data_IF_589279275328
#
_entry.id   IF_589279275328
#
_cell.length_a   1.000
_cell.length_b   1.000
_cell.length_c   1.000
_cell.angle_alpha   90.00
_cell.angle_beta   90.00
_cell.angle_gamma   90.00
#
_symmetry.space_group_name_H-M   'P 1'
#
loop_
_entity.id
_entity.type
_entity.pdbx_description
1 polymer ?
#
# COMPACT_ATOMS: atom_id res chain seq x y z
N UNK A 1 54.68 4.31 42.41
CA UNK A 1 55.33 4.82 40.74
C UNK A 1 54.37 2.98 40.36
N UNK A 2 54.01 3.22 39.08
CA UNK A 2 52.96 2.72 37.92
C UNK A 2 53.23 0.78 37.72
N UNK A 3 52.22 0.27 37.38
CA UNK A 3 52.30 -0.80 36.13
C UNK A 3 53.52 -2.04 36.45
N UNK A 4 52.98 -3.12 35.70
CA UNK A 4 52.11 -3.74 35.06
C UNK A 4 52.09 -5.51 34.96
N UNK A 5 51.25 -6.19 34.80
CA UNK A 5 50.22 -6.23 34.61
C UNK A 5 48.65 -7.55 34.70
N UNK A 6 47.81 -7.02 33.98
CA UNK A 6 46.83 -7.98 33.37
C UNK A 6 46.44 -9.49 34.24
N UNK A 7 45.02 -9.27 34.96
CA UNK A 7 44.33 -10.83 34.94
C UNK A 7 43.81 -11.02 33.57
N UNK A 8 43.64 -12.35 33.55
CA UNK A 8 43.37 -12.93 32.55
C UNK A 8 42.16 -13.39 32.14
N UNK A 9 41.29 -12.13 32.00
CA UNK A 9 39.89 -11.42 31.26
C UNK A 9 39.58 -12.46 30.20
N UNK A 10 41.07 -12.93 29.34
CA UNK A 10 39.88 -13.89 28.54
C UNK A 10 39.54 -15.11 27.85
N UNK A 11 39.63 -15.52 29.60
CA UNK A 11 38.88 -17.50 30.05
C UNK A 11 37.82 -17.80 30.68
N UNK A 12 37.05 -16.23 30.77
CA UNK A 12 35.55 -15.94 31.48
C UNK A 12 34.29 -16.15 30.54
N UNK A 13 34.75 -15.59 29.62
CA UNK A 13 34.22 -15.09 28.57
C UNK A 13 33.51 -16.55 27.64
N UNK A 14 34.44 -17.28 27.68
CA UNK A 14 34.12 -18.74 27.19
C UNK A 14 33.65 -19.54 27.75
N UNK A 15 33.70 -19.40 29.11
CA UNK A 15 33.48 -20.51 30.50
C UNK A 15 32.07 -20.08 30.61
N UNK A 16 31.87 -18.82 30.26
CA UNK A 16 30.35 -18.20 30.39
C UNK A 16 29.23 -19.19 29.35
N UNK A 17 29.75 -18.70 28.25
CA UNK A 17 29.33 -19.27 26.57
C UNK A 17 29.12 -20.93 26.98
N UNK A 18 29.98 -21.44 27.37
CA UNK A 18 30.11 -23.03 27.63
C UNK A 18 29.17 -23.48 28.84
N UNK A 19 28.99 -22.61 30.02
CA UNK A 19 28.33 -23.48 30.99
C UNK A 19 26.89 -23.19 30.23
N UNK A 20 26.85 -22.35 29.45
CA UNK A 20 25.06 -21.60 29.01
C UNK A 20 24.54 -22.77 27.94
N UNK A 21 25.86 -23.31 26.56
CA UNK A 21 25.48 -24.10 25.74
C UNK A 21 25.57 -25.59 26.99
N UNK A 22 26.34 -25.86 27.57
CA UNK A 22 26.13 -26.66 28.41
C UNK A 22 24.99 -27.25 29.34
N UNK A 23 24.16 -26.24 29.65
CA UNK A 23 23.46 -26.10 30.61
C UNK A 23 22.02 -26.13 30.03
N UNK A 24 21.80 -25.50 28.65
CA UNK A 24 20.26 -25.43 27.89
C UNK A 24 20.67 -25.89 26.72
N UNK A 25 21.34 -26.52 25.61
CA UNK A 25 21.55 -27.58 24.60
C UNK A 25 20.86 -26.39 23.85
N UNK A 26 20.22 -26.66 22.60
CA UNK A 26 20.02 -25.97 21.37
C UNK A 26 18.31 -25.43 21.83
N UNK A 27 17.92 -25.50 23.37
CA UNK A 27 16.56 -25.32 23.34
C UNK A 27 17.21 -23.85 23.85
N UNK A 28 15.74 -22.92 23.26
CA UNK A 28 15.42 -21.16 23.72
C UNK A 28 15.83 -21.23 25.14
N UNK A 29 16.61 -20.48 25.95
CA UNK A 29 16.56 -20.91 27.13
C UNK A 29 15.15 -20.17 28.04
N UNK A 30 14.52 -20.83 28.80
CA UNK A 30 13.19 -19.97 29.16
C UNK A 30 13.12 -19.53 30.86
N UNK A 31 14.40 -19.99 31.14
CA UNK A 31 14.85 -19.03 32.91
C UNK A 31 13.64 -17.48 32.93
N UNK A 32 13.72 -17.00 31.73
CA UNK A 32 13.32 -15.58 31.57
C UNK A 32 11.66 -15.34 31.62
N UNK A 33 11.50 -16.08 31.20
CA UNK A 33 9.83 -16.38 31.19
C UNK A 33 8.89 -16.71 32.79
N UNK A 34 9.71 -16.94 33.74
CA UNK A 34 9.36 -16.78 34.95
C UNK A 34 8.98 -15.75 35.95
N UNK A 35 7.84 -15.51 36.33
CA UNK A 35 7.29 -14.05 37.06
C UNK A 35 8.32 -13.72 37.97
N UNK A 36 8.86 -14.80 38.30
CA UNK A 36 10.15 -14.44 39.61
C UNK A 36 11.64 -14.15 39.12
N UNK A 37 11.51 -13.92 37.74
CA UNK A 37 12.98 -13.52 37.33
C UNK A 37 13.34 -12.13 37.84
N UNK A 38 14.38 -11.89 38.39
CA UNK A 38 14.50 -10.44 38.90
C UNK A 38 15.98 -10.21 38.41
N UNK A 39 16.44 -10.12 37.08
CA UNK A 39 17.34 -10.53 35.84
C UNK A 39 18.35 -9.36 36.50
N UNK A 40 19.55 -9.79 35.19
CA UNK A 40 20.90 -8.91 35.34
C UNK A 40 20.72 -7.69 34.18
N UNK A 41 19.92 -6.60 34.42
CA UNK A 41 19.71 -5.44 33.72
C UNK A 41 21.20 -4.70 33.22
N UNK A 42 22.10 -4.71 33.90
CA UNK A 42 23.48 -4.46 33.68
C UNK A 42 23.99 -5.38 32.55
N UNK A 43 24.22 -6.94 32.85
CA UNK A 43 24.45 -7.67 32.06
C UNK A 43 23.57 -7.56 30.32
N UNK A 44 22.37 -7.11 30.64
CA UNK A 44 21.15 -6.85 29.15
C UNK A 44 22.24 -5.75 28.45
N UNK A 45 22.32 -4.62 29.32
CA UNK A 45 22.48 -3.15 29.00
C UNK A 45 23.86 -3.40 28.31
N UNK A 46 25.11 -4.01 28.65
CA UNK A 46 26.34 -4.30 28.18
C UNK A 46 26.61 -5.26 27.07
N UNK A 47 25.12 -5.87 26.55
CA UNK A 47 24.99 -6.97 25.58
C UNK A 47 24.26 -6.23 24.44
N UNK A 48 23.63 -5.46 24.70
CA UNK A 48 22.82 -4.47 23.74
C UNK A 48 23.71 -3.67 23.15
N UNK A 49 25.15 -2.94 23.94
CA UNK A 49 25.42 -1.82 23.36
C UNK A 49 26.53 -2.40 22.61
N UNK A 50 27.27 -3.76 22.96
CA UNK A 50 28.15 -4.56 22.42
C UNK A 50 27.02 -5.04 20.50
N UNK A 51 25.64 -5.58 20.60
CA UNK A 51 25.33 -5.77 19.65
C UNK A 51 24.83 -4.25 18.95
N UNK A 52 24.65 -3.59 19.05
CA UNK A 52 25.00 -2.42 18.27
C UNK A 52 26.29 -1.94 17.46
N UNK A 53 27.27 -1.86 18.69
CA UNK A 53 28.58 -1.90 18.17
C UNK A 53 28.74 -3.15 16.96
N UNK A 54 28.44 -4.32 17.12
CA UNK A 54 28.84 -5.17 15.98
C UNK A 54 27.41 -5.38 14.65
N UNK A 55 26.55 -4.32 14.87
CA UNK A 55 25.58 -4.56 14.10
C UNK A 55 24.53 -5.61 13.90
N UNK A 56 24.43 -6.45 15.21
CA UNK A 56 23.69 -7.69 15.36
C UNK A 56 21.82 -7.46 16.05
N UNK A 57 21.39 -7.09 14.95
CA UNK A 57 20.11 -6.60 14.73
C UNK A 57 19.32 -7.76 15.12
N UNK A 58 19.86 -8.93 15.13
CA UNK A 58 18.88 -10.54 15.40
C UNK A 58 18.79 -10.31 16.77
N UNK A 59 19.90 -9.88 17.79
CA UNK A 59 20.20 -10.03 19.15
C UNK A 59 19.68 -8.87 19.68
N UNK A 60 19.26 -8.02 19.14
CA UNK A 60 18.58 -6.59 19.46
C UNK A 60 17.24 -6.78 19.27
N UNK A 61 16.67 -7.47 18.29
CA UNK A 61 14.94 -8.10 17.96
C UNK A 61 15.08 -8.58 19.07
N UNK A 62 15.68 -9.69 19.66
CA UNK A 62 15.64 -11.07 20.56
C UNK A 62 15.28 -9.90 21.99
N UNK A 63 16.44 -9.02 22.20
CA UNK A 63 16.38 -8.51 23.49
C UNK A 63 15.00 -7.72 23.40
N UNK A 64 14.56 -7.28 22.75
CA UNK A 64 13.54 -6.27 22.57
C UNK A 64 12.34 -7.08 23.77
N UNK A 65 12.25 -8.65 22.29
CA UNK A 65 10.82 -8.91 22.35
C UNK A 65 10.87 -9.46 24.12
N UNK A 66 11.97 -10.12 24.38
CA UNK A 66 12.03 -10.08 25.83
C UNK A 66 11.62 -9.12 26.90
N UNK A 67 12.67 -8.04 26.51
CA UNK A 67 11.87 -6.74 27.47
C UNK A 67 10.57 -6.48 27.62
N UNK A 68 9.84 -6.54 26.32
CA UNK A 68 8.39 -6.90 26.32
C UNK A 68 7.74 -7.65 26.70
N UNK A 69 7.85 -8.81 26.95
CA UNK A 69 7.31 -9.57 27.55
C UNK A 69 6.97 -9.65 29.38
N UNK A 70 8.60 -9.30 29.85
CA UNK A 70 9.09 -9.10 30.88
C UNK A 70 8.34 -7.67 31.53
N UNK A 71 8.37 -6.19 30.80
CA UNK A 71 7.12 -5.59 30.93
C UNK A 71 5.95 -5.92 31.43
N UNK A 72 5.13 -7.00 30.59
CA UNK A 72 3.74 -7.20 30.27
C UNK A 72 3.97 -8.28 31.36
N UNK A 73 4.42 -9.29 31.89
CA UNK A 73 4.39 -10.69 32.60
C UNK A 73 4.83 -10.82 34.13
N UNK A 74 6.10 -9.81 34.69
CA UNK A 74 6.84 -10.01 35.07
C UNK A 74 6.02 -9.49 36.36
N UNK A 75 5.73 -9.92 38.06
CA UNK A 75 5.20 -9.56 39.02
C UNK A 75 5.95 -8.44 39.90
N UNK A 76 7.38 -8.41 39.70
CA UNK A 76 8.37 -7.37 40.35
C UNK A 76 8.09 -6.29 39.40
N UNK A 77 7.64 -4.97 40.76
CA UNK A 77 7.75 -3.33 39.80
C UNK A 77 8.78 -3.17 38.75
N UNK A 78 9.92 -3.45 39.96
CA UNK A 78 11.34 -2.60 39.70
C UNK A 78 11.99 -3.52 38.99
N UNK A 79 11.64 -4.88 38.30
CA UNK A 79 12.03 -5.64 36.83
C UNK A 79 11.15 -4.82 36.02
N UNK A 80 9.57 -4.76 36.22
CA UNK A 80 8.55 -3.91 34.99
C UNK A 80 9.48 -2.75 34.87
N UNK A 81 9.91 -1.89 35.30
CA UNK A 81 9.92 -0.63 35.49
C UNK A 81 11.59 -0.34 34.33
N UNK A 82 13.04 -1.70 34.77
CA UNK A 82 13.90 -1.86 34.15
C UNK A 82 13.84 -2.30 33.08
N UNK A 83 13.06 -2.83 32.52
CA UNK A 83 12.76 -3.61 31.31
C UNK A 83 12.26 -2.21 30.41
N UNK A 84 11.31 -1.74 31.14
CA UNK A 84 10.47 -0.13 30.10
C UNK A 84 12.01 0.94 30.01
N UNK A 85 12.69 0.61 31.13
CA UNK A 85 14.28 1.33 30.94
C UNK A 85 15.36 1.01 29.67
N UNK A 86 15.37 -0.32 29.94
CA UNK A 86 15.94 -0.69 28.70
C UNK A 86 15.76 -0.15 27.27
N UNK A 87 13.87 -1.00 27.21
CA UNK A 87 13.45 -0.35 25.96
C UNK A 87 13.76 1.14 25.72
N UNK A 88 14.03 1.95 26.52
CA UNK A 88 14.06 3.04 26.21
C UNK A 88 15.26 3.62 25.98
N UNK A 89 16.44 3.04 26.56
CA UNK A 89 17.80 2.97 26.09
C UNK A 89 17.89 2.19 24.73
N UNK A 90 17.39 1.49 24.37
CA UNK A 90 17.17 1.05 22.92
C UNK A 90 16.58 2.10 21.92
N UNK A 91 15.59 2.12 22.20
CA UNK A 91 15.35 3.46 21.26
C UNK A 91 15.94 5.00 21.01
N UNK A 92 16.15 5.28 22.18
CA UNK A 92 17.33 6.48 22.40
C UNK A 92 18.46 6.40 21.53
N UNK A 93 18.83 5.04 21.10
CA UNK A 93 20.15 4.30 20.21
C UNK A 93 18.96 4.73 18.76
N UNK A 94 18.10 3.94 18.31
CA UNK A 94 17.02 3.64 17.17
C UNK A 94 15.90 3.37 17.66
N UNK A 95 14.75 4.50 17.13
CA UNK A 95 14.00 4.35 17.59
C UNK A 95 13.00 3.27 16.56
N UNK A 96 13.36 3.09 15.31
CA UNK A 96 13.22 2.27 14.50
C UNK A 96 12.77 0.61 14.87
N UNK A 97 13.31 0.31 15.97
CA UNK A 97 13.51 -0.99 16.00
C UNK A 97 12.43 -1.15 17.28
N UNK A 98 11.38 -0.28 17.92
CA UNK A 98 10.74 -0.16 19.17
C UNK A 98 9.69 0.81 18.59
N UNK A 99 9.52 1.52 17.69
CA UNK A 99 8.10 2.03 16.73
C UNK A 99 7.33 0.71 16.57
N UNK A 100 7.39 -0.28 16.26
CA UNK A 100 6.41 -1.80 15.77
C UNK A 100 5.43 -1.95 16.79
N UNK A 101 6.24 -2.04 18.51
CA UNK A 101 5.82 -2.17 19.19
C UNK A 101 4.60 -0.70 20.24
N UNK A 102 4.45 0.51 19.43
CA UNK A 102 3.83 1.79 19.73
C UNK A 102 2.55 0.88 20.87
N UNK A 103 1.67 0.02 20.11
CA UNK A 103 0.71 -0.35 20.58
C UNK A 103 0.71 -0.97 21.77
N UNK A 104 1.52 -2.15 21.73
CA UNK A 104 1.52 -2.42 23.26
C UNK A 104 2.44 -1.90 23.91
N UNK A 105 3.03 -0.29 24.23
CA UNK A 105 3.30 0.40 25.08
C UNK A 105 2.42 1.14 25.80
N UNK A 106 1.42 1.54 24.73
CA UNK A 106 -0.04 2.01 24.96
C UNK A 106 -1.06 1.35 25.92
N UNK A 107 -1.02 -0.09 25.59
CA UNK A 107 -1.77 -0.89 26.39
C UNK A 107 -1.08 -1.02 27.73
N UNK A 108 0.16 -1.37 27.87
CA UNK A 108 1.00 -0.95 29.50
C UNK A 108 0.87 0.23 30.11
N UNK A 109 0.40 1.16 29.54
CA UNK A 109 0.97 2.21 30.53
C UNK A 109 -0.85 2.25 30.89
N UNK A 110 -1.58 1.94 29.82
CA UNK A 110 -3.09 2.10 30.65
C UNK A 110 -3.09 0.61 31.65
N UNK A 111 -2.56 0.22 31.04
CA UNK A 111 -3.14 -1.56 32.40
C UNK A 111 -2.44 -1.46 33.49
N UNK A 112 -0.65 -0.99 33.94
CA UNK A 112 -0.44 -1.37 34.79
C UNK A 112 -1.20 -0.15 36.55
N UNK A 113 -0.43 -0.87 37.27
CA UNK A 113 -1.10 -0.26 38.40
C UNK A 113 0.10 0.70 39.01
N UNK A 114 1.08 0.44 38.40
CA UNK A 114 2.45 1.20 39.47
C UNK A 114 3.02 2.20 38.54
N UNK A 115 2.94 3.08 39.44
CA UNK A 115 3.08 5.26 39.10
C UNK A 115 4.65 4.39 38.55
N UNK A 116 5.57 3.84 38.66
CA UNK A 116 6.83 4.47 38.63
C UNK A 116 7.61 3.73 36.76
N UNK A 117 6.44 2.09 36.61
CA UNK A 117 6.86 1.85 35.42
C UNK A 117 6.10 2.50 34.59
N UNK A 118 5.12 3.47 34.66
CA UNK A 118 3.74 3.80 33.88
C UNK A 118 4.84 5.27 33.30
N UNK A 119 5.55 5.93 34.02
CA UNK A 119 6.50 6.60 34.08
C UNK A 119 7.67 6.40 32.79
N UNK A 120 7.67 5.25 33.26
CA UNK A 120 9.16 4.86 32.02
C UNK A 120 8.18 4.53 30.85
N UNK A 121 7.19 3.58 30.83
CA UNK A 121 6.96 3.94 29.66
C UNK A 121 6.17 5.16 28.89
N UNK A 122 6.05 6.31 29.86
CA UNK A 122 5.66 7.18 29.04
C UNK A 122 7.07 8.04 28.18
N UNK A 123 7.61 7.36 29.00
CA UNK A 123 9.40 8.22 28.35
C UNK A 123 9.88 7.01 27.04
N UNK A 124 9.24 6.47 27.24
CA UNK A 124 8.96 5.34 25.63
C UNK A 124 8.74 5.35 24.52
N UNK A 125 6.84 5.97 25.18
CA UNK A 125 5.94 6.26 24.47
C UNK A 125 6.75 7.62 23.29
N UNK A 126 7.58 9.06 24.21
CA UNK A 126 7.69 9.44 23.78
C UNK A 126 9.17 9.76 22.51
N UNK A 127 9.28 8.48 23.15
CA UNK A 127 11.29 8.28 22.20
C UNK A 127 10.14 8.35 20.84
N UNK A 128 9.30 7.08 20.93
CA UNK A 128 8.57 7.12 19.32
C UNK A 128 7.66 8.14 18.63
N UNK A 129 7.26 8.93 19.64
CA UNK A 129 6.29 10.52 18.82
C UNK A 129 6.11 11.15 20.54
N UNK A 130 6.92 12.49 19.74
CA UNK A 130 7.26 12.97 20.68
C UNK A 130 6.06 14.39 20.73
N UNK A 131 4.95 13.67 20.45
CA UNK A 131 3.25 14.41 20.71
C UNK A 131 2.56 13.59 21.88
N UNK A 132 3.38 13.14 22.54
CA UNK A 132 3.26 12.46 23.92
C UNK A 132 3.24 13.19 25.20
N UNK A 133 2.60 14.17 26.04
CA UNK A 133 3.26 14.28 27.06
C UNK A 133 4.38 14.14 27.82
N UNK A 134 4.43 15.56 28.46
CA UNK A 134 5.48 14.96 29.86
C UNK A 134 5.33 14.41 30.83
N UNK A 135 4.21 14.31 31.07
CA UNK A 135 3.36 14.16 32.10
C UNK A 135 2.57 12.82 31.90
N UNK A 136 2.97 11.60 32.43
CA UNK A 136 2.39 10.62 32.29
C UNK A 136 0.89 10.05 32.55
N UNK A 137 0.60 10.60 33.46
CA UNK A 137 -0.52 11.04 34.02
C UNK A 137 -1.94 11.66 32.69
N UNK A 138 -1.35 12.92 32.16
CA UNK A 138 -1.49 13.37 31.29
C UNK A 138 -1.92 12.92 29.67
N UNK A 139 -0.75 11.35 29.48
CA UNK A 139 -0.41 11.03 28.39
C UNK A 139 -1.69 9.43 29.25
N UNK A 140 -2.32 9.12 29.93
CA UNK A 140 -2.94 8.45 30.24
C UNK A 140 -4.19 9.16 30.22
N UNK A 141 -4.90 10.24 30.42
CA UNK A 141 -6.01 10.93 30.53
C UNK A 141 -5.93 10.83 28.59
N UNK A 142 -5.30 11.52 27.97
CA UNK A 142 -5.39 11.46 26.70
C UNK A 142 -5.69 10.33 26.14
N UNK A 143 -4.78 9.03 26.14
CA UNK A 143 -4.68 7.60 25.62
C UNK A 143 -5.97 6.91 26.08
N UNK A 144 -6.75 7.45 27.56
CA UNK A 144 -8.23 6.81 27.90
C UNK A 144 -8.92 7.49 27.33
N UNK A 145 -9.01 8.67 26.80
CA UNK A 145 -10.31 9.01 25.55
C UNK A 145 -9.96 8.16 24.45
N UNK A 146 -8.40 8.24 24.25
CA UNK A 146 -8.09 7.62 22.64
C UNK A 146 -8.43 5.90 22.66
N UNK A 147 -8.30 5.30 23.91
CA UNK A 147 -8.47 3.54 24.10
C UNK A 147 -10.21 3.69 24.00
N UNK A 148 -10.77 4.71 24.23
CA UNK A 148 -12.04 4.91 24.33
C UNK A 148 -12.64 4.79 22.91
N UNK A 149 -11.86 5.07 21.71
CA UNK A 149 -12.11 4.96 20.68
C UNK A 149 -12.15 3.95 19.41
N UNK A 150 -13.06 3.56 18.81
CA UNK A 150 -12.67 2.64 18.01
C UNK A 150 -11.95 4.00 16.34
N UNK A 151 -10.88 3.34 16.31
CA UNK A 151 -10.22 4.04 14.98
C UNK A 151 -9.88 2.94 13.68
N UNK A 152 -10.41 4.29 12.67
CA UNK A 152 -10.78 4.10 11.13
C UNK A 152 -9.24 4.62 10.39
N UNK A 153 -8.76 4.02 9.71
CA UNK A 153 -7.42 4.56 8.77
C UNK A 153 -7.33 4.05 7.61
N UNK A 154 -7.52 4.96 6.26
CA UNK A 154 -7.64 4.71 5.28
C UNK A 154 -6.20 5.01 4.74
N UNK A 155 -6.02 4.18 3.52
CA UNK A 155 -4.68 4.39 2.73
C UNK A 155 -5.13 3.35 1.37
N UNK A 156 -3.93 3.74 0.29
CA UNK A 156 -4.46 3.44 -0.77
C UNK A 156 -2.71 3.35 -1.59
N UNK A 157 -2.95 2.45 -2.38
CA UNK A 157 -1.94 1.90 -3.42
C UNK A 157 -2.30 1.81 -4.67
N UNK A 158 -1.85 1.53 -5.69
CA UNK A 158 -1.68 1.01 -6.85
C UNK A 158 -1.53 -0.25 -7.36
N UNK A 159 -2.50 -1.09 -7.88
CA UNK A 159 -2.44 -2.32 -8.76
C UNK A 159 -3.05 -2.79 -10.04
N UNK A 160 -1.98 -2.64 -11.15
CA UNK A 160 -2.24 -3.06 -12.50
C UNK A 160 -3.33 -2.22 -12.76
N UNK A 161 -3.14 -1.16 -12.96
CA UNK A 161 -4.52 -0.04 -13.45
C UNK A 161 -5.75 0.12 -12.12
N UNK A 162 -5.83 -0.45 -11.47
CA UNK A 162 -6.74 0.19 -10.30
C UNK A 162 -5.70 0.42 -8.82
N UNK A 163 -7.31 1.61 -7.96
CA UNK A 163 -6.79 1.86 -6.74
C UNK A 163 -6.85 0.50 -5.49
N UNK A 164 -6.32 0.66 -5.16
CA UNK A 164 -6.68 -0.63 -3.64
C UNK A 164 -6.44 0.07 -2.90
N UNK A 165 -8.04 0.26 -2.33
CA UNK A 165 -8.36 0.61 -1.11
C UNK A 165 -7.98 0.28 -0.01
N UNK A 166 -7.19 0.80 1.11
CA UNK A 166 -7.36 -0.22 1.61
C UNK A 166 -7.74 0.46 3.42
N UNK A 167 -8.64 0.20 4.16
CA UNK A 167 -9.53 0.64 5.36
C UNK A 167 -8.54 -0.46 6.56
N UNK A 168 -8.59 0.27 7.82
CA UNK A 168 -7.95 -0.43 9.07
C UNK A 168 -9.08 0.08 9.86
N UNK A 169 -9.59 -0.90 10.86
CA UNK A 169 -10.74 -0.89 11.73
C UNK A 169 -9.55 -1.46 13.25
N UNK A 170 -9.54 -0.62 13.84
CA UNK A 170 -9.09 -0.64 15.23
C UNK A 170 -9.98 -0.57 16.29
N UNK A 171 -10.17 -1.49 16.81
CA UNK A 171 -10.36 -1.35 18.06
C UNK A 171 -10.57 -1.15 19.65
N UNK A 172 -10.19 0.08 20.02
CA UNK A 172 -9.44 -0.19 21.02
C UNK A 172 -10.51 0.31 22.36
N UNK A 173 -11.36 -0.23 22.41
CA UNK A 173 -12.20 -0.10 22.92
C UNK A 173 -12.54 -1.32 24.30
N UNK A 174 -12.90 -1.28 25.06
CA UNK A 174 -13.33 -2.37 26.12
C UNK A 174 -14.37 -3.01 25.60
N UNK A 175 -15.29 -2.65 24.52
CA UNK A 175 -16.60 -3.11 24.12
C UNK A 175 -15.67 -3.97 22.91
N UNK A 176 -17.13 -5.36 23.11
CA UNK A 176 -17.02 -6.62 21.70
C UNK A 176 -17.92 -5.65 20.48
N UNK A 177 -17.41 -5.45 19.43
CA UNK A 177 -17.99 -5.01 18.36
C UNK A 177 -18.80 -5.98 17.69
N UNK A 178 -20.25 -5.82 17.04
CA UNK A 178 -21.14 -6.99 16.62
C UNK A 178 -21.72 -6.75 15.20
N UNK A 179 -21.55 -7.00 14.62
CA UNK A 179 -22.68 -6.84 13.37
C UNK A 179 -22.09 -5.74 12.37
N UNK A 180 -20.52 -5.95 12.38
CA UNK A 180 -19.78 -4.78 11.91
C UNK A 180 -19.79 -4.48 10.29
N UNK A 181 -20.35 -3.79 9.95
CA UNK A 181 -20.50 -3.50 9.08
C UNK A 181 -19.58 -2.05 8.32
N UNK A 182 -18.84 -2.36 6.83
CA UNK A 182 -18.50 -1.08 6.40
C UNK A 182 -19.04 -0.67 4.81
N UNK A 183 -19.79 0.27 4.58
CA UNK A 183 -20.23 0.71 3.94
C UNK A 183 -19.75 1.62 2.97
N UNK A 184 -19.41 1.89 1.80
CA UNK A 184 -18.27 2.59 0.59
C UNK A 184 -19.02 3.41 0.31
N UNK A 185 -19.35 4.66 0.53
CA UNK A 185 -20.05 5.26 -1.14
C UNK A 185 -20.01 5.30 -2.11
N UNK A 186 -20.83 5.53 -2.62
CA UNK A 186 -20.77 5.14 -3.99
C UNK A 186 -20.64 6.28 -5.25
N UNK A 187 -20.52 6.80 -5.67
CA UNK A 187 -19.78 7.82 -6.68
C UNK A 187 -19.72 7.32 -8.10
N UNK A 188 -20.74 6.56 -9.21
CA UNK A 188 -20.85 6.11 -9.87
C UNK A 188 -19.72 6.81 -11.57
N UNK A 189 -19.81 7.63 -11.43
CA UNK A 189 -18.86 8.79 -11.90
C UNK A 189 -17.43 9.30 -11.80
N UNK A 190 -16.93 8.45 -10.65
CA UNK A 190 -15.81 8.56 -9.95
C UNK A 190 -14.98 7.34 -10.04
N UNK A 191 -15.75 6.76 -9.50
CA UNK A 191 -14.94 5.37 -10.06
C UNK A 191 -16.08 4.12 -9.80
N UNK A 192 -15.50 2.93 -10.13
CA UNK A 192 -15.87 1.46 -10.02
C UNK A 192 -15.48 0.11 -9.04
N UNK A 193 -16.58 0.17 -8.26
CA UNK A 193 -15.70 -0.76 -7.26
C UNK A 193 -15.81 -2.57 -8.12
N UNK A 194 -14.39 -3.04 -7.88
CA UNK A 194 -14.28 -4.04 -8.67
C UNK A 194 -14.57 -5.24 -7.64
N UNK A 195 -13.62 -5.16 -6.72
CA UNK A 195 -13.62 -6.49 -5.70
C UNK A 195 -13.14 -6.03 -4.35
N UNK A 196 -13.51 -6.75 -3.43
CA UNK A 196 -13.63 -6.80 -1.97
C UNK A 196 -12.87 -7.70 -1.40
N UNK A 197 -11.54 -7.90 -0.80
CA UNK A 197 -10.77 -8.67 0.08
C UNK A 197 -11.28 -8.85 1.64
N UNK A 198 -11.39 -9.73 2.26
CA UNK A 198 -10.76 -11.15 2.10
C UNK A 198 -12.60 -11.56 1.63
N UNK A 199 -12.43 -12.68 0.86
CA UNK A 199 -13.34 -13.56 -0.49
C UNK A 199 -14.64 -14.55 0.73
N UNK A 200 -14.19 -14.15 2.03
CA UNK A 200 -14.75 -15.34 2.84
C UNK A 200 -16.25 -15.22 3.48
N UNK A 201 -17.14 -15.24 2.79
CA UNK A 201 -18.56 -15.50 3.29
C UNK A 201 -19.56 -14.18 4.08
N UNK A 202 -19.42 -13.35 3.56
CA UNK A 202 -20.37 -12.14 3.66
C UNK A 202 -21.32 -11.68 2.11
N UNK A 203 -22.55 -11.58 2.32
CA UNK A 203 -23.46 -11.88 1.47
C UNK A 203 -23.40 -10.29 0.71
N UNK A 204 -22.50 -10.27 0.00
CA UNK A 204 -22.10 -8.73 -0.82
C UNK A 204 -23.37 -7.91 -1.14
N UNK A 205 -23.95 -6.80 -1.00
CA UNK A 205 -24.55 -5.67 -2.15
C UNK A 205 -23.37 -4.33 -2.17
N UNK A 206 -22.79 -5.20 -3.11
CA UNK A 206 -22.10 -4.01 -4.09
C UNK A 206 -21.01 -3.48 -3.24
N UNK A 207 -21.33 -2.37 -2.62
CA UNK A 207 -20.66 -1.32 -1.61
C UNK A 207 -20.78 -1.49 0.23
N UNK A 208 -21.45 -2.71 0.63
CA UNK A 208 -21.60 -3.06 2.04
C UNK A 208 -20.90 -4.09 1.64
N UNK A 209 -20.03 -4.43 3.12
CA UNK A 209 -18.98 -5.58 3.32
C UNK A 209 -19.51 -5.94 5.07
N UNK A 210 -19.90 -6.97 5.04
CA UNK A 210 -19.83 -7.35 6.29
C UNK A 210 -18.61 -7.31 7.15
N UNK A 211 -18.91 -7.83 8.94
CA UNK A 211 -17.12 -7.73 9.39
C UNK A 211 -17.52 -8.54 9.70
N UNK A 212 -16.43 -10.01 10.42
CA UNK A 212 -16.39 -10.43 11.89
C UNK A 212 -16.24 -9.63 12.87
N UNK A 213 -17.04 -10.37 14.06
CA UNK A 213 -16.74 -9.56 15.52
C UNK A 213 -15.33 -8.75 15.70
N UNK A 214 -15.19 -8.10 16.12
CA UNK A 214 -14.02 -7.49 15.70
C UNK A 214 -13.71 -6.92 18.19
N UNK A 215 -13.12 -7.92 18.62
CA UNK A 215 -12.97 -7.86 19.52
C UNK A 215 -11.82 -6.71 20.03
N UNK A 216 -11.71 -6.02 21.72
CA UNK A 216 -10.64 -5.32 21.77
C UNK A 216 -9.59 -5.72 21.69
N UNK A 217 -8.64 -4.75 21.41
CA UNK A 217 -7.65 -4.66 20.67
C UNK A 217 -7.46 -5.56 19.08
N UNK A 218 -8.65 -5.89 18.48
CA UNK A 218 -8.35 -6.44 17.32
C UNK A 218 -8.06 -5.59 16.08
N UNK A 219 -7.79 -5.50 15.47
CA UNK A 219 -7.47 -5.11 13.53
C UNK A 219 -8.28 -5.58 12.78
N UNK A 220 -8.95 -5.14 12.22
CA UNK A 220 -9.49 -5.92 10.51
C UNK A 220 -9.23 -4.93 9.79
N UNK A 221 -8.95 -5.88 8.79
CA UNK A 221 -8.55 -4.94 7.77
C UNK A 221 -9.68 -5.13 6.41
N UNK A 222 -9.76 -4.62 5.83
CA UNK A 222 -10.78 -4.32 4.23
C UNK A 222 -9.70 -4.14 2.86
N UNK A 223 -9.84 -4.99 1.80
CA UNK A 223 -8.88 -4.34 0.92
C UNK A 223 -10.24 -4.04 -0.47
N UNK A 224 -10.63 -2.72 -0.76
CA UNK A 224 -11.41 -2.95 -1.70
C UNK A 224 -10.11 -2.15 -3.35
N UNK A 225 -10.34 -3.11 -4.70
CA UNK A 225 -10.33 -2.58 -5.49
C UNK A 225 -10.79 -1.73 -6.34
N UNK A 226 -10.25 -0.69 -6.87
CA UNK A 226 -11.28 0.56 -7.32
C UNK A 226 -10.46 0.65 -8.61
N UNK A 227 -11.69 0.80 -9.98
CA UNK A 227 -11.42 1.19 -11.04
C UNK A 227 -11.46 2.61 -10.62
N UNK A 228 -10.99 3.34 -11.35
CA UNK A 228 -10.73 4.75 -11.70
C UNK A 228 -11.47 5.17 -12.70
N UNK A 229 -11.95 6.13 -12.72
CA UNK A 229 -13.36 7.08 -13.83
C UNK A 229 -13.04 8.55 -13.69
N UNK A 230 -12.37 8.83 -13.30
CA UNK A 230 -12.13 10.47 -13.36
C UNK A 230 -10.68 10.67 -12.45
N UNK A 231 -10.33 11.84 -12.76
CA UNK A 231 -8.69 12.16 -12.28
C UNK A 231 -8.61 12.53 -10.77
N UNK A 232 -9.41 12.50 -10.29
CA UNK A 232 -9.65 12.25 -8.90
C UNK A 232 -10.70 10.93 -8.43
N UNK A 233 -10.40 10.76 -7.23
CA UNK A 233 -10.84 9.29 -7.14
C UNK A 233 -11.35 9.96 -5.48
N UNK A 234 -12.58 9.85 -5.05
CA UNK A 234 -13.15 10.29 -3.64
C UNK A 234 -13.44 8.72 -2.98
N UNK A 235 -12.73 8.29 -1.97
CA UNK A 235 -12.96 7.40 -1.29
C UNK A 235 -13.21 7.69 0.18
N UNK A 236 -14.72 7.56 -0.03
CA UNK A 236 -15.28 7.62 1.20
C UNK A 236 -15.92 6.54 1.99
N UNK A 237 -15.92 6.35 3.32
CA UNK A 237 -17.14 5.53 3.92
C UNK A 237 -17.20 5.52 5.32
N UNK A 238 -18.10 4.43 5.96
CA UNK A 238 -18.38 4.21 7.08
C UNK A 238 -18.66 3.06 8.00
N UNK A 239 -18.40 2.98 8.97
CA UNK A 239 -18.38 1.97 9.45
C UNK A 239 -19.68 1.79 10.72
N UNK A 240 -20.41 0.66 10.64
CA UNK A 240 -21.90 0.49 11.32
C UNK A 240 -21.11 -0.38 12.14
N UNK A 241 -21.27 -0.57 13.46
CA UNK A 241 -20.93 -1.46 14.59
C UNK A 241 -22.37 -1.40 15.63
N UNK A 242 -22.66 -2.64 16.08
CA UNK A 242 -23.48 -2.77 17.53
C UNK A 242 -22.12 -3.28 18.29
N UNK A 243 -22.64 -2.61 19.75
CA UNK A 243 -21.60 -3.11 20.90
C UNK A 243 -22.16 -4.33 21.18
N UNK A 244 -21.39 -5.29 21.96
CA UNK A 244 -22.40 -6.36 22.76
C UNK A 244 -23.57 -5.93 23.91
N UNK A 245 -24.40 -6.92 23.66
CA UNK A 245 -25.40 -6.44 24.62
C UNK A 245 -26.51 -5.11 24.41
N UNK A 246 -25.82 -4.32 22.98
CA UNK A 246 -26.51 -3.22 22.51
C UNK A 246 -27.45 -3.50 21.55
N UNK A 247 -28.96 -3.55 21.06
CA UNK A 247 -29.66 -3.13 20.10
C UNK A 247 -29.10 -2.05 19.32
N UNK A 248 -29.20 -0.80 19.45
CA UNK A 248 -28.80 0.13 18.65
C UNK A 248 -27.20 0.40 17.88
N UNK A 249 -27.15 0.77 16.74
CA UNK A 249 -26.25 0.86 15.50
C UNK A 249 -25.81 2.02 15.93
N UNK A 250 -24.25 1.94 15.95
CA UNK A 250 -23.32 3.40 16.04
C UNK A 250 -22.87 3.45 14.71
N UNK A 251 -22.65 4.36 14.60
CA UNK A 251 -22.24 4.71 13.06
C UNK A 251 -20.89 5.94 13.01
N UNK A 252 -19.67 5.55 12.73
CA UNK A 252 -18.34 5.98 12.44
C UNK A 252 -18.12 6.61 11.14
N UNK A 253 -17.72 7.61 10.80
CA UNK A 253 -17.18 7.94 9.26
C UNK A 253 -15.68 7.48 9.17
N UNK A 254 -15.05 7.23 8.20
CA UNK A 254 -14.29 6.72 8.17
C UNK A 254 -13.22 8.34 7.29
N UNK A 255 -12.37 8.82 8.00
CA UNK A 255 -11.16 9.37 6.88
C UNK A 255 -11.92 9.55 5.48
N UNK A 256 -12.16 11.12 5.05
CA UNK A 256 -11.71 11.18 3.66
C UNK A 256 -10.60 10.58 2.92
N UNK A 257 -10.79 10.28 1.64
CA UNK A 257 -9.23 9.99 1.22
C UNK A 257 -9.41 10.64 -0.24
N UNK A 258 -9.07 11.20 -0.99
CA UNK A 258 -8.67 12.11 -2.15
C UNK A 258 -7.67 11.64 -2.70
N UNK A 259 -7.97 10.96 -3.66
CA UNK A 259 -6.61 10.37 -4.71
C UNK A 259 -6.66 11.12 -5.95
N UNK A 260 -5.88 12.25 -6.24
CA UNK A 260 -5.32 12.82 -7.47
C UNK A 260 -4.63 12.08 -8.43
N UNK A 261 -5.13 11.05 -9.19
CA UNK A 261 -4.26 10.44 -10.04
C UNK A 261 -2.84 11.20 -11.42
N UNK A 262 -3.33 12.43 -11.50
CA UNK A 262 -2.39 13.19 -12.48
C UNK A 262 -1.24 13.37 -11.23
N UNK A 263 -1.01 13.84 -10.15
CA UNK A 263 -0.22 13.73 -9.04
C UNK A 263 0.85 12.90 -9.26
N UNK A 264 0.54 11.54 -9.56
CA UNK A 264 1.45 10.77 -10.29
C UNK A 264 1.80 10.70 -11.12
N UNK A 265 1.34 11.86 -12.31
CA UNK A 265 1.63 11.95 -13.95
C UNK A 265 3.09 11.93 -13.73
N UNK A 266 4.04 11.09 -14.86
CA UNK A 266 5.42 11.39 -15.00
C UNK A 266 5.75 12.52 -15.84
N UNK A 267 6.93 13.12 -14.70
CA UNK A 267 7.57 14.31 -15.36
C UNK A 267 8.57 13.71 -16.84
N UNK A 268 8.16 14.03 -18.14
CA UNK A 268 8.74 13.42 -18.75
C UNK A 268 10.16 14.58 -19.22
N UNK A 269 10.79 14.26 -19.83
CA UNK A 269 12.28 14.32 -20.31
C UNK A 269 12.28 14.99 -21.40
N UNK A 270 12.75 16.05 -22.73
CA UNK A 270 13.03 15.98 -23.49
C UNK A 270 13.90 14.69 -24.17
N UNK A 271 14.16 14.37 -25.30
CA UNK A 271 14.55 13.19 -25.67
C UNK A 271 15.29 13.77 -26.95
N UNK A 272 16.75 14.19 -26.34
CA UNK A 272 17.57 14.78 -27.74
C UNK A 272 17.88 13.67 -28.46
N UNK A 273 18.25 12.95 -28.44
CA UNK A 273 18.72 10.91 -28.96
C UNK A 273 17.50 10.11 -28.82
N UNK A 274 17.24 9.62 -30.32
CA UNK A 274 16.03 8.83 -30.18
C UNK A 274 16.48 7.01 -29.93
N UNK A 275 15.82 6.78 -28.84
CA UNK A 275 16.41 5.26 -28.74
C UNK A 275 15.89 4.33 -30.24
N UNK A 276 16.67 2.96 -30.66
CA UNK A 276 15.95 2.17 -31.08
C UNK A 276 14.82 1.66 -31.20
N UNK A 277 14.19 1.37 -32.32
CA UNK A 277 13.08 0.45 -32.33
C UNK A 277 13.44 -0.99 -31.63
N UNK A 278 14.11 -1.34 -31.62
CA UNK A 278 14.42 -2.89 -31.20
C UNK A 278 14.65 -2.46 -29.41
N UNK A 279 14.89 -1.13 -28.82
CA UNK A 279 15.45 -1.12 -27.77
C UNK A 279 14.23 -1.09 -26.92
N UNK A 280 13.12 -0.38 -27.91
CA UNK A 280 11.46 0.00 -26.75
C UNK A 280 10.77 -1.04 -27.40
N UNK A 281 10.41 -2.10 -28.28
CA UNK A 281 10.54 -3.23 -28.38
C UNK A 281 10.17 -3.89 -27.34
N UNK A 282 11.86 -4.47 -26.91
CA UNK A 282 12.50 -5.34 -26.62
C UNK A 282 11.92 -4.53 -24.76
N UNK A 283 12.23 -3.53 -24.09
CA UNK A 283 11.39 -2.67 -23.25
C UNK A 283 10.18 -3.08 -22.85
N UNK A 284 9.22 -3.20 -23.94
CA UNK A 284 8.18 -3.34 -24.09
C UNK A 284 7.34 -4.69 -23.74
N UNK A 285 8.22 -5.31 -24.27
CA UNK A 285 7.49 -7.12 -24.33
C UNK A 285 8.32 -7.89 -23.09
N UNK A 286 9.41 -7.40 -22.86
CA UNK A 286 10.38 -8.23 -21.60
C UNK A 286 11.35 -7.35 -20.35
N UNK A 287 10.96 -5.70 -20.31
CA UNK A 287 11.35 -5.31 -19.43
C UNK A 287 10.85 -4.38 -18.63
N UNK A 288 9.53 -3.59 -19.32
CA UNK A 288 8.50 -3.27 -18.84
C UNK A 288 7.67 -3.91 -17.65
N UNK A 289 7.75 -3.56 -16.36
CA UNK A 289 7.43 -4.82 -15.12
C UNK A 289 5.63 -4.30 -15.39
N UNK A 290 5.00 -3.73 -15.63
CA UNK A 290 3.65 -3.33 -15.51
C UNK A 290 3.33 -3.11 -16.95
N UNK A 291 2.12 -3.56 -17.20
CA UNK A 291 1.84 -3.44 -18.65
C UNK A 291 -0.07 -3.38 -18.77
N UNK A 292 -0.35 -2.29 -19.79
CA UNK A 292 -1.50 -2.41 -19.55
C UNK A 292 -2.09 -1.97 -21.25
N UNK A 293 -3.51 -1.99 -21.64
CA UNK A 293 -4.08 -2.28 -22.68
C UNK A 293 -5.23 -1.49 -22.64
N UNK A 294 -5.86 -0.32 -23.02
CA UNK A 294 -7.06 -0.05 -23.38
C UNK A 294 -7.61 -0.15 -24.64
N UNK A 295 -8.67 -0.51 -24.73
CA UNK A 295 -9.35 -0.70 -26.02
C UNK A 295 -10.54 -0.01 -26.65
N UNK A 296 -10.30 1.14 -27.02
CA UNK A 296 -11.80 2.16 -27.43
C UNK A 296 -12.39 2.02 -28.31
N UNK A 297 -13.86 1.47 -28.50
CA UNK A 297 -14.42 1.26 -29.70
C UNK A 297 -14.61 2.74 -30.32
N UNK A 298 -14.44 3.31 -31.61
CA UNK A 298 -14.69 3.86 -32.31
C UNK A 298 -16.28 4.53 -32.28
N UNK A 299 -16.79 5.64 -32.12
CA UNK A 299 -18.36 5.68 -32.89
C UNK A 299 -18.40 5.78 -33.71
N UNK A 300 -19.66 5.44 -34.74
CA UNK A 300 -19.96 5.66 -36.59
C UNK A 300 -19.37 6.52 -37.27
N UNK A 301 -18.70 7.86 -36.43
CA UNK A 301 -19.07 9.03 -36.97
C UNK A 301 -17.15 9.10 -37.19
N UNK A 302 -16.61 8.40 -36.41
CA UNK A 302 -14.87 8.66 -36.46
C UNK A 302 -14.23 6.77 -36.97
N UNK A 303 -13.50 7.43 -38.26
CA UNK A 303 -12.62 6.68 -39.01
C UNK A 303 -11.22 6.13 -37.94
N UNK A 304 -11.29 4.94 -38.10
CA UNK A 304 -9.69 4.44 -37.63
C UNK A 304 -8.85 5.25 -37.69
N UNK A 305 -8.21 6.22 -39.10
CA UNK A 305 -7.34 7.00 -39.12
C UNK A 305 -7.77 8.03 -38.54
N UNK A 306 -8.79 8.88 -38.17
CA UNK A 306 -8.90 9.95 -37.18
C UNK A 306 -8.41 9.89 -35.85
N UNK A 307 -9.15 8.61 -35.68
CA UNK A 307 -8.58 8.36 -33.85
C UNK A 307 -7.34 7.93 -33.90
N UNK A 308 -6.68 7.00 -34.96
CA UNK A 308 -5.14 6.89 -34.83
C UNK A 308 -4.44 8.48 -35.41
N UNK A 309 -4.81 9.66 -35.81
CA UNK A 309 -4.10 11.20 -35.66
C UNK A 309 -4.10 11.18 -34.58
N UNK A 310 -5.80 11.45 -34.10
CA UNK A 310 -5.60 12.39 -32.63
C UNK A 310 -5.10 11.47 -31.35
N UNK A 311 -4.61 10.19 -31.12
CA UNK A 311 -4.30 9.47 -30.56
C UNK A 311 -2.68 9.82 -30.40
N UNK A 312 -1.91 9.83 -31.56
CA UNK A 312 -0.73 10.43 -31.75
C UNK A 312 -0.47 11.42 -31.20
N UNK A 313 -1.57 12.78 -31.92
CA UNK A 313 -1.32 14.04 -31.19
C UNK A 313 -1.15 14.38 -29.64
N UNK A 314 -2.06 13.37 -28.93
CA UNK A 314 -2.50 13.43 -27.58
C UNK A 314 -1.20 12.82 -27.14
N UNK A 315 -0.41 12.14 -27.47
CA UNK A 315 0.97 11.26 -26.71
C UNK A 315 1.91 12.56 -27.23
N UNK A 316 1.83 12.78 -28.50
CA UNK A 316 3.38 13.96 -28.43
C UNK A 316 2.54 15.32 -28.01
N UNK A 317 1.42 16.14 -27.52
CA UNK A 317 1.14 17.00 -26.22
C UNK A 317 1.20 16.51 -25.22
N UNK A 318 1.33 15.31 -24.80
CA UNK A 318 1.43 15.00 -23.41
C UNK A 318 2.93 15.05 -23.41
N UNK A 319 3.91 14.82 -23.93
CA UNK A 319 5.51 14.76 -24.36
C UNK A 319 6.26 13.81 -24.65
N UNK A 320 5.45 12.69 -25.02
CA UNK A 320 6.39 11.45 -25.74
C UNK A 320 6.56 11.63 -27.10
N UNK A 321 7.80 11.02 -27.35
CA UNK A 321 8.74 11.18 -28.71
C UNK A 321 8.16 9.95 -29.53
N UNK A 322 7.66 10.51 -30.54
CA UNK A 322 7.24 9.17 -31.82
C UNK A 322 9.02 8.46 -32.57
N UNK A 323 8.66 7.21 -32.01
CA UNK A 323 10.51 6.73 -32.83
C UNK A 323 9.70 5.98 -33.80
N UNK A 324 8.70 5.42 -34.16
CA UNK A 324 8.08 5.07 -35.68
C UNK A 324 6.53 5.34 -35.45
N UNK A 325 6.05 5.25 -36.97
CA UNK A 325 4.87 5.68 -37.37
C UNK A 325 4.71 4.42 -38.53
N UNK A 326 4.09 2.97 -38.05
CA UNK A 326 3.86 2.09 -39.34
C UNK A 326 2.60 2.36 -39.46
N UNK A 327 2.14 3.59 -40.61
CA UNK A 327 0.83 3.20 -41.48
C UNK A 327 1.11 1.85 -42.53
N UNK A 328 0.55 1.22 -42.16
CA UNK A 328 0.14 0.13 -43.19
C UNK A 328 -1.46 0.06 -43.55
N UNK A 329 -1.42 0.55 -44.64
CA UNK A 329 -3.19 0.75 -45.30
C UNK A 329 -3.50 -0.41 -46.17
N UNK A 330 -4.14 -1.54 -44.80
CA UNK A 330 -4.41 -2.89 -45.07
C UNK A 330 -5.56 -2.85 -44.42
N UNK A 331 -6.73 -4.15 -45.67
CA UNK A 331 -7.96 -3.89 -45.09
C UNK A 331 -8.76 -3.90 -43.98
N UNK A 332 -7.54 -4.83 -42.98
CA UNK A 332 -7.82 -4.92 -41.54
C UNK A 332 -6.94 -3.91 -40.63
N UNK A 333 -6.22 -3.09 -41.34
CA UNK A 333 -5.14 -2.72 -40.14
C UNK A 333 -4.96 -1.39 -40.55
N UNK A 334 -5.12 0.23 -39.52
CA UNK A 334 -4.96 0.98 -40.03
C UNK A 334 -3.17 1.94 -40.12
N UNK A 335 -3.27 1.31 -38.55
CA UNK A 335 -1.57 1.70 -38.48
C UNK A 335 -1.15 1.65 -36.98
N UNK A 336 0.13 1.36 -36.70
CA UNK A 336 0.72 1.23 -35.19
C UNK A 336 1.64 2.68 -34.61
N UNK A 337 1.55 3.04 -34.08
CA UNK A 337 2.62 4.02 -33.56
C UNK A 337 4.01 3.14 -32.92
N UNK A 338 4.78 3.93 -32.49
CA UNK A 338 5.54 3.37 -31.25
C UNK A 338 6.17 4.77 -30.59
N UNK A 339 5.83 4.81 -29.37
CA UNK A 339 6.18 6.28 -28.62
C UNK A 339 6.95 5.87 -27.56
N UNK A 340 8.09 6.65 -27.05
CA UNK A 340 8.80 6.47 -26.20
C UNK A 340 8.82 8.05 -24.87
N UNK A 341 8.87 7.59 -23.86
CA UNK A 341 8.68 8.54 -22.63
C UNK A 341 10.28 8.09 -21.59
N UNK A 342 10.99 8.94 -21.06
CA UNK A 342 11.56 9.02 -20.04
C UNK A 342 11.06 9.94 -19.29
N UNK A 343 11.33 9.64 -17.60
CA UNK A 343 11.25 10.65 -16.41
C UNK A 343 12.36 11.55 -16.81
N UNK A 344 12.47 12.56 -16.20
CA UNK A 344 13.08 13.38 -15.83
C UNK A 344 13.85 13.25 -14.56
N UNK A 345 15.39 12.89 -14.48
CA UNK A 345 16.38 12.52 -13.06
C UNK A 345 15.44 12.61 -11.98
N UNK A 346 15.12 12.34 -11.01
CA UNK A 346 15.03 12.61 -9.67
C UNK A 346 16.12 13.35 -9.02
N UNK A 347 15.67 14.49 -8.31
CA UNK A 347 16.60 15.13 -7.88
C UNK A 347 17.62 14.26 -6.77
N UNK A 348 17.07 13.61 -5.84
CA UNK A 348 17.43 12.78 -4.92
C UNK A 348 18.21 11.60 -5.64
N UNK A 349 17.67 11.15 -6.76
CA UNK A 349 18.67 9.83 -7.58
C UNK A 349 18.82 10.14 -8.78
N UNK A 350 19.51 10.80 -9.21
CA UNK A 350 19.39 11.31 -10.66
C UNK A 350 19.96 9.88 -11.71
N UNK A 351 19.95 8.90 -11.19
CA UNK A 351 20.16 7.77 -12.30
C UNK A 351 19.15 6.82 -12.25
N UNK A 352 17.75 7.16 -11.19
CA UNK A 352 15.93 6.42 -11.28
C UNK A 352 16.18 6.60 -12.31
N UNK A 353 15.87 6.59 -13.73
CA UNK A 353 15.26 7.64 -15.07
C UNK A 353 14.32 5.97 -15.15
N UNK A 354 12.92 6.60 -15.51
CA UNK A 354 12.15 5.44 -15.75
C UNK A 354 11.58 5.87 -17.20
N UNK A 355 11.38 4.32 -17.81
CA UNK A 355 11.32 4.35 -19.58
C UNK A 355 10.02 3.98 -19.45
N UNK A 356 9.24 4.68 -20.08
CA UNK A 356 8.09 3.92 -20.88
C UNK A 356 7.36 4.10 -22.14
N UNK A 357 7.24 3.09 -23.04
CA UNK A 357 7.22 3.10 -24.28
C UNK A 357 4.79 2.96 -24.37
N UNK A 358 4.92 3.50 -25.21
CA UNK A 358 3.57 3.48 -25.48
C UNK A 358 2.98 3.05 -26.96
N UNK A 359 2.39 2.16 -27.22
CA UNK A 359 1.99 1.72 -28.79
C UNK A 359 0.29 1.61 -29.24
N UNK A 360 0.08 2.91 -29.64
CA UNK A 360 -1.61 3.14 -30.58
C UNK A 360 -1.31 2.11 -31.33
N UNK A 361 -2.40 1.65 -32.13
CA UNK A 361 -2.74 1.06 -32.71
C UNK A 361 -4.36 0.97 -33.12
N UNK A 362 -4.73 1.74 -34.46
CA UNK A 362 -5.39 1.66 -34.91
C UNK A 362 -6.39 0.50 -36.01
N UNK A 363 -7.05 -0.39 -35.80
CA UNK A 363 -7.78 -1.00 -37.11
C UNK A 363 -9.31 -1.27 -37.57
N UNK A 364 -8.83 -1.15 -38.72
CA UNK A 364 -10.47 -0.91 -39.30
C UNK A 364 -11.45 -2.24 -39.19
N UNK A 365 -10.92 -3.63 -38.85
CA UNK A 365 -11.79 -4.71 -38.84
C UNK A 365 -12.39 -4.80 -37.36
N UNK A 366 -11.68 -4.37 -36.47
CA UNK A 366 -12.07 -4.20 -35.05
C UNK A 366 -13.16 -2.54 -34.95
N UNK A 367 -13.21 -1.46 -35.86
CA UNK A 367 -13.40 -0.11 -35.45
C UNK A 367 -12.81 0.34 -34.49
N UNK A 368 -11.61 0.05 -33.63
CA UNK A 368 -11.05 0.43 -32.45
C UNK A 368 -9.89 0.92 -32.24
N UNK A 369 -9.53 1.87 -31.42
CA UNK A 369 -8.37 2.59 -31.34
C UNK A 369 -7.46 1.91 -29.73
N UNK A 370 -6.24 1.28 -30.13
CA UNK A 370 -5.86 0.02 -28.61
C UNK A 370 -5.20 1.37 -28.02
N UNK A 371 -4.43 1.23 -27.22
CA UNK A 371 -3.42 1.89 -26.51
C UNK A 371 -3.18 0.63 -25.54
N UNK A 372 -1.88 0.72 -25.99
CA UNK A 372 -0.79 -0.10 -24.99
C UNK A 372 0.40 0.70 -24.26
N UNK A 373 0.77 0.64 -22.71
CA UNK A 373 1.25 1.20 -22.38
C UNK A 373 2.18 0.08 -21.59
N UNK A 374 3.34 0.40 -21.84
CA UNK A 374 4.69 0.00 -21.00
C UNK A 374 5.42 0.05 -19.86
N UNK A 375 5.47 0.57 -18.45
CA UNK A 375 6.56 0.93 -17.37
C UNK A 375 7.13 0.33 -16.67
N UNK A 376 7.67 0.58 -15.47
CA UNK A 376 8.42 -0.01 -14.63
C UNK A 376 7.61 0.89 -13.06
N UNK A 377 6.64 1.74 -13.17
CA UNK A 377 5.65 1.95 -12.35
C UNK A 377 4.50 2.33 -12.35
N UNK A 378 3.73 1.50 -11.71
CA UNK A 378 2.44 1.59 -11.84
C UNK A 378 1.51 2.87 -11.40
N UNK A 379 1.91 3.63 -10.70
CA UNK A 379 0.92 4.85 -10.67
C UNK A 379 1.19 5.43 -11.81
N UNK A 380 2.74 5.69 -12.41
CA UNK A 380 2.26 6.45 -13.96
C UNK A 380 1.62 5.77 -15.07
N UNK A 381 1.14 4.19 -14.87
CA UNK A 381 0.82 3.68 -15.88
C UNK A 381 -1.42 4.15 -15.61
N UNK A 382 -1.43 4.20 -14.30
CA UNK A 382 -2.83 4.92 -14.11
C UNK A 382 -3.11 6.07 -14.77
N UNK A 383 -1.65 7.10 -14.04
CA UNK A 383 -2.15 8.31 -14.40
C UNK A 383 -2.16 9.13 -15.61
N UNK A 384 -1.20 8.05 -17.17
CA UNK A 384 -1.31 8.55 -18.01
C UNK A 384 -2.09 7.94 -18.93
N UNK A 385 -3.34 6.45 -18.56
CA UNK A 385 -4.19 6.02 -19.43
C UNK A 385 -5.38 7.34 -19.00
N UNK A 386 -5.38 7.42 -18.15
CA UNK A 386 -6.37 8.56 -17.47
C UNK A 386 -5.97 9.91 -18.27
N UNK A 387 -4.95 10.49 -18.29
CA UNK A 387 -4.55 11.85 -18.71
C UNK A 387 -4.73 11.61 -20.65
N UNK A 388 -4.81 10.25 -20.93
CA UNK A 388 -4.33 10.38 -22.44
C UNK A 388 -6.47 10.03 -22.67
N UNK A 389 -7.02 9.00 -22.07
CA UNK A 389 -8.51 8.97 -22.05
C UNK A 389 -9.21 10.23 -22.01
N UNK A 390 -8.51 11.27 -20.76
CA UNK A 390 -9.25 12.26 -20.78
C UNK A 390 -8.80 13.99 -21.96
N UNK A 391 -7.86 13.72 -22.24
CA UNK A 391 -7.37 14.56 -23.76
C UNK A 391 -7.85 14.07 -25.30
N UNK A 392 -7.93 12.83 -25.38
CA UNK A 392 -8.64 12.02 -26.04
C UNK A 392 -10.30 12.27 -26.42
N UNK A 393 -10.95 12.04 -25.48
CA UNK A 393 -12.09 12.46 -25.91
C UNK A 393 -12.60 13.82 -25.75
N UNK A 394 -11.79 15.24 -24.87
CA UNK A 394 -12.13 16.53 -25.10
C UNK A 394 -11.43 16.56 -26.62
N UNK A 395 -10.60 16.17 -27.30
CA UNK A 395 -10.20 16.62 -28.87
C UNK A 395 -11.42 16.25 -29.34
N UNK A 396 -12.06 15.04 -29.11
CA UNK A 396 -13.02 14.31 -30.05
C UNK A 396 -14.42 15.02 -30.54
N UNK A 397 -14.91 15.32 -28.88
CA UNK A 397 -16.19 16.39 -28.47
C UNK A 397 -16.22 17.45 -28.99
N UNK A 398 -14.38 18.23 -28.88
CA UNK A 398 -14.70 19.48 -29.53
C UNK A 398 -14.64 19.50 -31.25
N UNK A 399 -14.89 18.94 -31.84
CA UNK A 399 -15.46 18.90 -33.47
C UNK A 399 -16.36 18.61 -33.64
N UNK A 400 -16.83 19.69 -34.43
CA UNK A 400 -18.24 19.61 -34.92
C UNK A 400 -19.13 18.93 -35.69
N UNK A 401 -18.08 17.74 -35.93
CA UNK A 401 -18.95 16.31 -36.33
C UNK A 401 -19.51 15.62 -35.44
N UNK A 402 -18.73 15.25 -34.20
CA UNK A 402 -19.12 14.47 -33.23
C UNK A 402 -20.40 15.09 -32.13
N UNK A 403 -21.18 14.15 -31.88
CA UNK A 403 -22.91 14.54 -31.09
C UNK A 403 -22.33 13.86 -29.41
N UNK A 404 -22.97 14.44 -28.40
CA UNK A 404 -23.37 13.90 -27.46
C UNK A 404 -23.18 12.36 -27.16
N UNK A 405 -24.30 11.63 -27.97
CA UNK A 405 -24.60 10.32 -28.73
C UNK A 405 -23.06 9.45 -29.37
N UNK A 406 -22.14 10.12 -29.53
CA UNK A 406 -20.91 9.60 -30.20
C UNK A 406 -19.95 8.95 -29.26
N UNK A 407 -20.74 8.59 -27.88
CA UNK A 407 -19.61 8.34 -27.02
C UNK A 407 -18.55 6.99 -27.06
N UNK A 408 -17.10 7.39 -26.62
CA UNK A 408 -16.11 6.63 -26.69
C UNK A 408 -16.26 5.55 -25.58
N UNK A 409 -16.66 4.00 -25.70
CA UNK A 409 -16.05 2.93 -25.06
C UNK A 409 -15.66 2.75 -24.44
N UNK A 410 -14.98 1.82 -23.70
CA UNK A 410 -14.06 0.85 -23.19
C UNK A 410 -14.45 -0.04 -23.42
N UNK A 411 -14.08 -0.99 -23.77
CA UNK A 411 -14.13 -2.90 -24.65
C UNK A 411 -13.68 -3.08 -23.20
N UNK A 412 -14.66 -3.96 -22.15
CA UNK A 412 -13.82 -5.09 -21.19
C UNK A 412 -14.67 -5.88 -21.65
N UNK A 413 -14.04 -7.31 -21.50
CA UNK A 413 -15.23 -8.35 -20.95
C UNK A 413 -15.84 -8.43 -19.89
N UNK A 414 -17.09 -8.60 -19.77
CA UNK A 414 -18.21 -8.68 -18.81
C UNK A 414 -17.86 -9.46 -17.55
N UNK A 415 -17.06 -10.76 -17.32
CA UNK A 415 -16.95 -11.63 -16.39
C UNK A 415 -15.37 -11.40 -15.70
N UNK A 416 -14.21 -11.12 -16.26
CA UNK A 416 -13.17 -10.31 -16.01
C UNK A 416 -12.11 -8.89 -16.18
N UNK A 417 -13.24 -8.54 -16.87
CA UNK A 417 -13.14 -6.95 -17.10
C UNK A 417 -12.00 -6.53 -17.91
N UNK A 418 -11.13 -7.56 -18.08
CA UNK A 418 -9.58 -7.35 -18.86
C UNK A 418 -10.68 -6.51 -20.37
N UNK A 419 -9.28 -6.18 -20.87
CA UNK A 419 -9.56 -5.32 -22.47
C UNK A 419 -10.26 -6.26 -23.53
N UNK A 420 -10.98 -5.80 -24.55
CA UNK A 420 -11.55 -7.06 -25.05
C UNK A 420 -11.33 -6.38 -26.47
N UNK A 421 -10.96 -6.80 -27.50
CA UNK A 421 -10.82 -6.59 -28.67
C UNK A 421 -11.99 -7.35 -29.21
N UNK A 422 -12.72 -6.43 -30.43
CA UNK A 422 -14.30 -6.49 -31.07
C UNK A 422 -13.96 -7.36 -32.32
N UNK A 423 -12.69 -8.35 -32.33
CA UNK A 423 -12.54 -9.57 -32.98
C UNK A 423 -13.89 -10.47 -33.27
N UNK A 424 -14.06 -11.28 -33.89
CA UNK A 424 -15.14 -12.39 -34.38
C UNK A 424 -14.69 -13.41 -33.32
N UNK A 425 -14.67 -13.62 -32.32
CA UNK A 425 -14.69 -14.20 -31.05
C UNK A 425 -15.77 -13.73 -29.84
N UNK A 426 -16.26 -15.39 -29.68
CA UNK A 426 -17.01 -15.29 -28.76
C UNK A 426 -16.84 -16.05 -27.52
N UNK A 427 -15.44 -15.73 -27.34
CA UNK A 427 -14.92 -15.90 -25.85
C UNK A 427 -13.76 -15.12 -25.48
N UNK A 428 -13.43 -14.87 -24.39
CA UNK A 428 -12.50 -13.48 -23.82
C UNK A 428 -11.38 -14.38 -23.70
N UNK A 429 -10.17 -13.99 -24.20
CA UNK A 429 -8.21 -14.80 -24.55
C UNK A 429 -7.88 -14.51 -23.01
N UNK A 430 -8.16 -13.33 -21.99
CA UNK A 430 -7.75 -13.53 -20.55
C UNK A 430 -8.70 -14.36 -19.70
N UNK A 431 -9.95 -15.24 -19.64
CA UNK A 431 -10.35 -15.87 -18.80
C UNK A 431 -10.97 -17.10 -19.06
N UNK A 432 -10.65 -17.50 -21.07
CA UNK A 432 -11.24 -18.26 -21.32
C UNK A 432 -13.03 -18.43 -21.49
N UNK A 433 -13.66 -17.45 -20.94
CA UNK A 433 -15.02 -17.66 -21.02
C UNK A 433 -15.84 -16.82 -21.98
N UNK A 434 -16.94 -17.65 -22.19
CA UNK A 434 -18.09 -17.11 -23.47
C UNK A 434 -17.93 -15.74 -23.80
N UNK A 435 -18.20 -14.90 -24.16
CA UNK A 435 -18.88 -13.67 -24.51
C UNK A 435 -19.91 -13.15 -25.20
N UNK A 436 -20.85 -12.91 -24.55
CA UNK A 436 -22.06 -12.60 -25.67
C UNK A 436 -21.66 -10.81 -25.73
N UNK A 437 -21.15 -10.35 -26.60
CA UNK A 437 -21.14 -9.12 -27.92
C UNK A 437 -21.60 -8.20 -27.03
N UNK A 438 -23.68 -8.44 -26.82
CA UNK A 438 -23.95 -7.34 -26.54
C UNK A 438 -24.30 -7.11 -25.08
N UNK A 439 -23.22 -7.90 -24.57
CA UNK A 439 -22.97 -7.57 -22.85
C UNK A 439 -21.92 -6.73 -22.78
N UNK A 440 -21.07 -6.52 -23.65
CA UNK A 440 -19.81 -5.68 -23.56
C UNK A 440 -19.87 -4.75 -22.81
N UNK A 441 -19.08 -4.55 -21.59
CA UNK A 441 -19.22 -3.34 -20.71
C UNK A 441 -18.83 -2.14 -21.71
N UNK A 442 -19.47 -0.88 -21.39
CA UNK A 442 -19.43 0.50 -22.45
C UNK A 442 -18.87 1.26 -20.87
#
# INVERSE_FOLDING_TARGET
MKKSGVPNIKRDASIALDYILRKYGSTEPNDFLLPEWKGDFRGIKKKVMVAFRTNNVIEIQQIIKRMNTVLSTNNDEDVREDAAEMLCHIGKIDKRLIEPYEQHYIEAILTDSERDVKKSINSLLKIIDSSYPDDYEKTVEQLSKRAQLIKIKTDFSFDNDFIRYKVKIVNNTKDILWDVRYKIKKYEKNFMLREIKPDTLETYKKYLVNLSVVQPGDVKELIAIVEPRASEVYLEGNLHYKKYNENDFNKLLAPDLIVNLLDAFPKLEEIKEKPSIIHCREFFDFHGKYKSMNVFALPVSVTPELAYKIGKRVLSDIGFTLIRDDIVDQENFYGEGLFYGRTNPDPKNPELREEIVIIPRASHENYALEINIGCNNNAYLVAIQIKFDNLFRQILIGREEFTEDDRLYELRCPNCFQPFDKLDRDWCPWCGEDIDKTKLLY
#
